data_IF_273745830077
#
_entry.id   IF_273745830077
#
_cell.length_a   1.000
_cell.length_b   1.000
_cell.length_c   1.000
_cell.angle_alpha   90.00
_cell.angle_beta   90.00
_cell.angle_gamma   90.00
#
_symmetry.space_group_name_H-M   'P 1'
#
loop_
_entity.id
_entity.type
_entity.pdbx_description
1 polymer ?
#
# COMPACT_ATOMS: atom_id res chain seq x y z
N UNK A 1 -16.01 -3.99 19.75
CA UNK A 1 -15.16 -3.03 19.27
C UNK A 1 -13.71 -2.98 19.29
N UNK A 2 -12.93 -3.77 18.77
CA UNK A 2 -11.54 -3.74 18.88
C UNK A 2 -10.85 -2.54 18.59
N UNK A 3 -10.40 -2.31 19.44
CA UNK A 3 -9.18 -1.06 20.21
C UNK A 3 -7.87 -1.64 19.04
N UNK A 4 -7.32 -0.93 18.33
CA UNK A 4 -5.99 -0.90 17.89
C UNK A 4 -5.19 -0.10 18.75
N UNK A 5 -3.95 -1.22 19.33
CA UNK A 5 -2.82 -0.81 20.05
C UNK A 5 -2.18 -0.29 19.56
N UNK A 6 -0.88 0.58 21.22
CA UNK A 6 0.19 1.13 20.27
C UNK A 6 1.25 0.21 19.80
N UNK A 7 1.83 0.19 18.57
CA UNK A 7 2.88 -0.37 18.44
C UNK A 7 4.42 -0.07 19.03
N UNK A 8 4.50 0.83 19.87
CA UNK A 8 5.28 1.10 20.84
C UNK A 8 5.66 -0.53 21.70
N UNK A 9 6.98 -0.68 21.96
CA UNK A 9 7.48 -1.66 22.36
C UNK A 9 7.07 -2.02 24.11
N UNK A 10 6.12 -2.99 24.29
CA UNK A 10 5.99 -3.10 25.55
C UNK A 10 4.57 -2.27 25.57
N UNK A 11 4.10 -1.57 24.88
CA UNK A 11 2.92 -0.62 25.31
C UNK A 11 1.41 -1.63 24.69
N UNK A 12 0.51 -1.72 25.87
CA UNK A 12 -0.68 -2.26 25.69
C UNK A 12 -1.91 -1.02 25.30
N UNK A 13 -1.27 0.46 25.46
CA UNK A 13 -2.48 1.70 25.75
C UNK A 13 -2.96 1.57 23.81
N UNK A 14 -4.31 1.25 24.38
CA UNK A 14 -4.89 1.83 22.91
C UNK A 14 -3.99 3.10 21.90
N UNK A 15 -4.46 2.83 20.84
CA UNK A 15 -3.72 3.96 19.94
C UNK A 15 -4.44 5.03 19.80
N UNK A 16 -4.27 6.13 19.41
CA UNK A 16 -5.07 7.31 19.50
C UNK A 16 -5.72 7.43 17.87
N UNK A 17 -7.32 7.80 18.01
CA UNK A 17 -7.76 7.86 17.17
C UNK A 17 -7.76 8.58 15.96
N UNK A 18 -7.71 8.38 14.83
CA UNK A 18 -6.96 9.88 13.45
C UNK A 18 -5.66 10.00 13.59
N UNK A 19 -5.45 10.46 14.86
CA UNK A 19 -4.07 11.04 14.90
C UNK A 19 -2.73 10.32 15.36
N UNK A 20 -2.85 9.03 16.31
CA UNK A 20 -2.26 8.64 16.35
C UNK A 20 -1.39 7.52 15.20
N UNK A 21 -2.19 7.66 14.45
CA UNK A 21 -1.54 6.81 12.92
C UNK A 21 -0.57 7.52 12.05
N UNK A 22 0.78 7.27 11.79
CA UNK A 22 1.65 7.74 11.32
C UNK A 22 2.09 7.67 10.19
N UNK A 23 1.56 7.64 8.97
CA UNK A 23 2.13 7.32 7.31
C UNK A 23 3.18 7.65 7.25
N UNK A 24 4.30 8.11 8.02
CA UNK A 24 5.62 7.72 7.60
C UNK A 24 6.23 6.40 7.93
N UNK A 25 6.33 5.80 9.33
CA UNK A 25 6.62 4.83 10.12
C UNK A 25 5.44 3.89 9.65
N UNK A 26 4.49 3.79 9.20
CA UNK A 26 3.48 2.89 9.37
C UNK A 26 2.94 2.42 10.72
N UNK A 27 3.17 2.90 12.06
CA UNK A 27 2.99 3.03 13.03
C UNK A 27 1.53 3.42 13.69
N UNK A 28 0.94 2.89 14.52
CA UNK A 28 0.02 3.43 15.39
C UNK A 28 0.68 3.80 16.75
N UNK A 29 0.20 4.85 17.50
CA UNK A 29 0.77 4.97 18.65
C UNK A 29 -0.08 5.87 19.42
N UNK A 30 -0.48 5.81 20.61
CA UNK A 30 -1.15 6.25 21.86
C UNK A 30 -0.67 7.95 21.86
N UNK A 31 -1.12 8.50 22.85
CA UNK A 31 -1.10 9.95 23.15
C UNK A 31 0.60 10.35 23.70
N UNK A 32 1.13 9.32 24.52
CA UNK A 32 2.32 9.57 24.42
C UNK A 32 3.43 9.26 23.75
N UNK A 33 3.17 8.13 22.93
CA UNK A 33 3.83 8.08 21.99
C UNK A 33 4.08 8.19 20.48
N UNK A 34 3.63 8.99 20.01
CA UNK A 34 2.79 10.56 19.31
C UNK A 34 3.62 11.57 19.59
N UNK A 35 4.43 11.69 20.97
CA UNK A 35 5.06 12.79 20.81
C UNK A 35 6.23 13.07 20.72
N UNK A 36 6.97 14.32 20.30
CA UNK A 36 8.29 14.31 19.65
C UNK A 36 9.22 13.54 20.66
N UNK A 37 9.05 12.98 21.76
CA UNK A 37 9.96 12.87 23.21
C UNK A 37 10.19 11.33 22.19
N UNK A 38 9.08 10.63 21.71
CA UNK A 38 9.27 9.34 20.97
C UNK A 38 8.94 8.99 19.87
N UNK A 39 8.24 10.13 19.10
CA UNK A 39 8.21 9.69 17.94
C UNK A 39 8.98 11.03 17.20
N UNK A 40 9.81 10.61 15.63
CA UNK A 40 10.48 11.61 15.11
C UNK A 40 10.42 11.55 13.97
N UNK A 41 9.42 10.98 13.03
CA UNK A 41 8.74 11.47 11.72
C UNK A 41 8.64 12.98 12.24
N UNK A 42 8.48 13.91 10.83
CA UNK A 42 8.50 15.11 10.83
C UNK A 42 6.54 14.98 10.86
N UNK A 43 6.32 16.24 11.50
CA UNK A 43 4.99 16.51 11.01
C UNK A 43 4.62 17.13 10.25
N UNK A 44 2.94 17.25 9.67
CA UNK A 44 2.92 17.53 7.95
C UNK A 44 3.25 19.30 7.73
N UNK A 45 2.85 19.86 8.53
CA UNK A 45 3.33 21.51 9.05
C UNK A 45 5.12 21.25 8.71
N UNK A 46 6.11 20.32 8.70
CA UNK A 46 7.22 20.51 8.13
C UNK A 46 7.19 20.44 6.68
N UNK A 47 8.64 21.01 6.26
CA UNK A 47 9.12 20.79 4.39
C UNK A 47 9.43 19.80 4.49
N UNK A 48 10.28 18.57 5.28
CA UNK A 48 10.74 17.41 5.60
C UNK A 48 9.47 16.62 5.24
N UNK A 49 8.66 16.71 5.60
CA UNK A 49 7.27 15.88 5.79
C UNK A 49 7.23 15.02 4.18
N UNK A 50 7.10 15.78 3.35
CA UNK A 50 6.39 15.34 2.08
C UNK A 50 7.56 14.36 1.08
N UNK A 51 9.14 14.35 1.71
CA UNK A 51 10.27 14.50 1.29
C UNK A 51 10.08 12.54 1.78
N UNK A 52 10.24 12.77 3.61
CA UNK A 52 10.20 11.52 4.18
C UNK A 52 8.65 10.33 3.56
N UNK A 53 7.65 11.02 3.61
CA UNK A 53 6.31 10.04 2.74
C UNK A 53 6.67 9.86 1.52
N UNK A 54 7.37 10.72 0.53
CA UNK A 54 7.17 10.09 -0.57
C UNK A 54 8.35 8.39 -0.48
N UNK A 55 9.53 8.81 0.23
CA UNK A 55 10.43 7.62 0.26
C UNK A 55 9.43 6.44 0.96
N UNK A 56 8.84 6.76 2.10
CA UNK A 56 7.90 5.76 3.10
C UNK A 56 6.79 4.87 1.55
N UNK A 57 6.28 5.95 0.92
CA UNK A 57 5.40 5.32 0.44
C UNK A 57 5.60 4.55 -0.75
N UNK A 58 7.34 4.69 -1.63
CA UNK A 58 7.98 4.34 -2.55
C UNK A 58 8.00 2.60 -1.76
N UNK A 59 8.66 2.55 -0.77
CA UNK A 59 9.12 1.76 -0.18
C UNK A 59 7.74 0.55 0.50
N UNK A 60 7.05 0.71 0.47
CA UNK A 60 5.62 0.87 0.93
C UNK A 60 4.81 -0.37 -0.40
N UNK A 61 4.98 0.53 -1.52
CA UNK A 61 4.51 0.22 -2.73
C UNK A 61 5.50 -1.04 -3.23
N UNK A 62 6.79 -0.96 -3.43
CA UNK A 62 7.70 -1.89 -3.96
C UNK A 62 7.67 -3.41 -2.61
N UNK A 63 7.18 -3.14 -1.33
CA UNK A 63 6.61 -4.09 -0.75
C UNK A 63 5.65 -4.68 -1.06
N UNK A 64 4.63 -4.31 -1.60
CA UNK A 64 3.70 -4.86 -1.93
C UNK A 64 3.40 -5.55 -3.22
N UNK A 65 4.07 -4.73 -4.25
CA UNK A 65 4.74 -5.42 -5.72
C UNK A 65 5.25 -6.47 -5.50
N UNK A 66 5.90 -6.85 -4.73
CA UNK A 66 6.84 -7.94 -3.99
C UNK A 66 5.90 -8.90 -3.95
N UNK A 67 4.91 -8.79 -2.91
CA UNK A 67 3.92 -9.88 -2.75
C UNK A 67 3.04 -10.29 -3.74
N UNK A 68 2.84 -9.59 -4.90
CA UNK A 68 2.00 -10.06 -6.38
C UNK A 68 2.15 -10.75 -6.99
N UNK A 69 1.52 -12.28 -6.86
CA UNK A 69 1.86 -13.32 -7.93
C UNK A 69 1.60 -13.09 -9.42
N UNK A 70 2.33 -12.52 -10.21
CA UNK A 70 1.57 -11.98 -11.39
C UNK A 70 1.30 -13.35 -12.22
N UNK A 71 2.15 -14.15 -12.58
CA UNK A 71 1.76 -15.27 -12.87
C UNK A 71 0.00 -16.11 -12.70
N UNK A 72 -0.08 -16.00 -10.98
CA UNK A 72 -1.35 -16.85 -10.69
C UNK A 72 -2.46 -15.01 -11.29
N UNK A 73 -1.94 -14.28 -11.21
CA UNK A 73 -2.88 -12.98 -11.69
C UNK A 73 -3.38 -13.18 -12.92
N UNK A 74 -2.53 -13.50 -13.85
CA UNK A 74 -2.63 -13.56 -15.32
C UNK A 74 -3.59 -14.81 -15.45
N UNK A 75 -3.14 -15.98 -14.86
CA UNK A 75 -3.71 -17.32 -15.11
C UNK A 75 -5.27 -17.22 -14.78
N UNK A 76 -5.42 -16.98 -13.37
CA UNK A 76 -6.63 -16.24 -12.96
C UNK A 76 -7.50 -15.59 -14.26
N UNK A 77 -7.03 -14.33 -14.45
CA UNK A 77 -8.06 -13.60 -15.27
C UNK A 77 -8.26 -14.09 -16.20
N UNK A 78 -7.14 -14.71 -17.18
CA UNK A 78 -7.63 -15.58 -18.49
C UNK A 78 -8.08 -16.72 -18.39
N UNK A 79 -8.62 -17.11 -17.45
CA UNK A 79 -9.60 -18.36 -17.05
C UNK A 79 -10.89 -17.73 -17.03
N UNK A 80 -11.08 -16.62 -16.17
CA UNK A 80 -12.30 -16.00 -16.19
C UNK A 80 -12.35 -15.52 -17.63
N UNK A 81 -11.94 -14.94 -18.29
CA UNK A 81 -12.59 -15.01 -19.96
C UNK A 81 -11.94 -15.91 -21.02
N UNK A 82 -12.41 -17.16 -20.52
CA UNK A 82 -12.78 -18.27 -21.22
C UNK A 82 -11.57 -19.15 -22.34
N UNK A 83 -10.26 -18.06 -21.20
CA UNK A 83 -8.87 -19.30 -21.35
C UNK A 83 -8.18 -18.28 -22.66
N UNK A 84 -8.67 -16.67 -22.71
CA UNK A 84 -7.87 -15.89 -23.99
C UNK A 84 -6.90 -15.54 -22.96
N UNK A 85 -5.23 -15.51 -23.94
CA UNK A 85 -4.24 -14.98 -22.68
C UNK A 85 -3.91 -13.59 -22.70
N UNK A 86 -3.51 -13.14 -21.66
CA UNK A 86 -3.44 -11.54 -21.08
C UNK A 86 -2.54 -11.61 -20.30
N UNK A 87 -1.76 -10.38 -19.89
CA UNK A 87 -0.47 -9.64 -19.94
C UNK A 87 -0.92 -8.23 -18.93
N UNK A 88 0.11 -8.18 -17.61
CA UNK A 88 0.06 -6.88 -16.86
C UNK A 88 1.51 -6.17 -17.18
N UNK A 89 0.99 -5.30 -17.82
CA UNK A 89 2.37 -4.40 -18.30
C UNK A 89 2.94 -3.95 -17.61
N UNK A 90 2.25 -3.50 -16.59
CA UNK A 90 2.94 -2.94 -15.19
C UNK A 90 4.16 -3.86 -14.58
N UNK A 91 3.74 -4.99 -14.74
CA UNK A 91 4.44 -5.63 -14.01
C UNK A 91 5.69 -6.98 -14.91
N UNK A 92 5.68 -6.50 -15.86
CA UNK A 92 6.59 -6.81 -17.17
C UNK A 92 7.84 -6.98 -16.77
N UNK A 93 8.85 -7.70 -16.55
CA UNK A 93 10.99 -8.10 -16.68
C UNK A 93 11.21 -6.58 -17.19
N UNK A 94 10.34 -6.46 -18.44
CA UNK A 94 11.28 -4.84 -19.39
C UNK A 94 11.22 -3.96 -18.68
N UNK A 95 10.22 -3.48 -17.99
CA UNK A 95 10.35 -2.41 -17.09
C UNK A 95 11.18 -2.17 -15.45
N UNK A 96 12.16 -1.06 -15.24
CA UNK A 96 12.63 -0.98 -14.46
C UNK A 96 12.27 -0.88 -12.84
N UNK A 97 13.22 -1.22 -12.26
CA UNK A 97 11.85 -0.88 -10.37
C UNK A 97 11.27 0.51 -10.26
N UNK A 98 11.97 1.79 -10.67
CA UNK A 98 12.18 2.92 -10.25
C UNK A 98 10.61 3.37 -11.40
N UNK A 99 10.80 3.07 -12.51
CA UNK A 99 9.71 3.18 -13.60
C UNK A 99 8.24 2.47 -13.35
N UNK A 100 8.64 1.42 -12.85
CA UNK A 100 7.66 0.35 -12.29
C UNK A 100 6.68 1.00 -11.07
N UNK A 101 7.45 1.81 -9.83
CA UNK A 101 7.24 2.43 -8.53
C UNK A 101 6.68 3.41 -9.00
N UNK A 102 6.64 4.12 -10.08
CA UNK A 102 6.23 5.74 -10.28
C UNK A 102 4.69 5.42 -11.50
N UNK A 103 4.77 4.54 -11.97
CA UNK A 103 3.96 4.12 -12.55
C UNK A 103 2.70 3.47 -11.62
N UNK A 104 3.24 2.60 -10.88
CA UNK A 104 2.52 2.03 -9.46
C UNK A 104 1.72 3.31 -8.71
N UNK A 105 2.66 4.50 -8.60
CA UNK A 105 2.38 5.21 -7.50
C UNK A 105 1.06 5.90 -8.33
N UNK A 106 0.80 6.47 -9.93
CA UNK A 106 0.43 6.98 -10.54
C UNK A 106 -0.94 6.27 -10.27
N UNK A 107 -1.25 4.91 -10.33
CA UNK A 107 -1.95 4.48 -10.30
C UNK A 107 -2.67 4.03 -9.04
N UNK A 108 -2.42 4.26 -8.27
CA UNK A 108 -3.05 4.00 -6.47
C UNK A 108 -4.07 5.27 -6.26
N UNK A 109 -5.23 4.98 -6.02
CA UNK A 109 -6.04 5.66 -5.36
C UNK A 109 -7.22 5.22 -4.38
N UNK A 110 -7.20 5.87 -3.50
CA UNK A 110 -7.53 5.75 -1.90
C UNK A 110 -6.86 4.44 -1.31
N UNK A 111 -7.67 3.38 -1.07
CA UNK A 111 -7.04 2.11 -0.28
C UNK A 111 -6.84 1.09 -1.54
N UNK A 112 -6.54 1.47 -3.14
CA UNK A 112 -6.50 0.41 -3.82
C UNK A 112 -5.05 0.78 -5.14
N UNK A 113 -4.09 -0.25 -4.95
CA UNK A 113 -3.79 -0.07 -6.70
C UNK A 113 -4.18 -0.70 -7.33
N UNK A 114 -4.16 0.04 -8.56
CA UNK A 114 -5.00 -0.51 -9.96
C UNK A 114 -3.76 -0.93 -11.01
N UNK A 115 -4.30 -2.18 -11.35
CA UNK A 115 -3.49 -2.90 -12.38
C UNK A 115 -4.49 -2.97 -13.56
N UNK A 116 -3.57 -2.54 -14.79
CA UNK A 116 -4.33 -2.80 -16.32
C UNK A 116 -3.93 -4.15 -16.82
N UNK A 117 -4.64 -4.93 -17.02
CA UNK A 117 -4.68 -6.34 -17.71
C UNK A 117 -4.72 -6.18 -19.20
N UNK A 118 -4.09 -6.23 -19.88
CA UNK A 118 -4.48 -6.73 -20.89
C UNK A 118 -4.88 -8.02 -21.91
N UNK A 119 -5.97 -8.07 -22.48
CA UNK A 119 -5.92 -9.45 -23.22
C UNK A 119 -5.90 -9.18 -24.53
N UNK A 120 -5.45 -10.65 -25.17
CA UNK A 120 -5.19 -10.50 -26.85
C UNK A 120 -6.52 -10.40 -27.99
N UNK A 121 -7.73 -10.26 -27.41
CA UNK A 121 -8.71 -9.99 -27.91
C UNK A 121 -8.76 -8.63 -28.20
N UNK A 122 -8.12 -7.93 -27.68
CA UNK A 122 -7.93 -6.36 -26.89
C UNK A 122 -8.68 -5.69 -25.84
N UNK A 123 -9.19 -6.84 -25.05
CA UNK A 123 -9.98 -5.85 -23.94
C UNK A 123 -8.91 -5.26 -22.92
N UNK A 124 -9.69 -4.75 -22.18
CA UNK A 124 -8.67 -4.87 -21.03
C UNK A 124 -9.14 -4.74 -19.56
N UNK A 125 -8.65 -5.33 -18.58
CA UNK A 125 -9.06 -4.79 -17.36
C UNK A 125 -8.50 -3.95 -15.91
N UNK A 126 -9.17 -3.63 -15.33
CA UNK A 126 -8.73 -3.20 -14.30
C UNK A 126 -8.56 -4.26 -12.65
N UNK A 127 -7.56 -4.97 -12.40
CA UNK A 127 -7.24 -5.36 -11.44
C UNK A 127 -7.15 -4.95 -10.10
N UNK A 128 -7.99 -4.48 -9.31
CA UNK A 128 -7.95 -3.86 -7.89
C UNK A 128 -7.32 -4.60 -6.80
N UNK A 129 -5.96 -4.00 -6.20
CA UNK A 129 -5.14 -4.64 -5.77
C UNK A 129 -5.59 -3.91 -4.08
N UNK A 130 -6.01 -4.66 -3.04
CA UNK A 130 -6.32 -3.62 -1.97
C UNK A 130 -4.62 -3.31 -1.47
N UNK A 131 -5.01 -2.08 -1.39
CA UNK A 131 -3.40 -1.38 -0.16
C UNK A 131 -3.72 -2.23 1.36
N UNK A 132 -2.21 -3.20 1.95
CA UNK A 132 -2.64 -2.83 3.20
C UNK A 132 -2.87 -1.21 3.92
N UNK A 133 -3.16 -0.37 3.66
CA UNK A 133 -3.36 0.61 4.15
C UNK A 133 -2.99 0.58 5.57
N UNK A 134 -2.18 1.02 6.50
CA UNK A 134 -2.25 1.27 7.96
C UNK A 134 -3.16 1.52 8.49
N UNK A 135 -3.61 3.02 8.04
CA UNK A 135 -5.11 2.89 8.63
C UNK A 135 -6.41 2.65 8.38
N UNK A 136 -6.46 1.60 7.68
CA UNK A 136 -7.40 0.03 7.51
C UNK A 136 -8.01 0.10 9.25
N UNK A 137 -8.99 -0.25 9.71
CA UNK A 137 -9.53 -0.52 10.83
C UNK A 137 -8.88 -2.71 10.92
N UNK A 138 -8.99 -2.79 12.35
CA UNK A 138 -8.00 -4.17 12.18
C UNK A 138 -8.90 -5.09 11.32
N UNK A 139 -8.08 -6.23 10.84
CA UNK A 139 -8.76 -7.15 9.92
C UNK A 139 -9.85 -8.05 10.34
N UNK A 140 -10.20 -8.05 11.87
CA UNK A 140 -11.00 -8.71 12.44
C UNK A 140 -12.46 -8.05 12.19
N UNK A 141 -12.29 -6.65 11.92
CA UNK A 141 -13.48 -5.68 11.56
C UNK A 141 -13.75 -4.70 9.97
N UNK A 142 -12.45 -5.51 9.32
CA UNK A 142 -13.07 -4.93 7.58
C UNK A 142 -14.29 -6.32 7.39
#
# INVERSE_FOLDING_TARGET
>A
MVLRTCDAIQCTTPALRCSGSCMICAKHLCFEHIRPEHHKCPTADSAAYYAAYSVSKEGYLAALLAKVNIEALVSVASKIRGGIPCRAPILSDNINLESRLKLASSQCGGQNFHLGIEFDDGVRWIARIRLQDPLLPPFEVQ
#
